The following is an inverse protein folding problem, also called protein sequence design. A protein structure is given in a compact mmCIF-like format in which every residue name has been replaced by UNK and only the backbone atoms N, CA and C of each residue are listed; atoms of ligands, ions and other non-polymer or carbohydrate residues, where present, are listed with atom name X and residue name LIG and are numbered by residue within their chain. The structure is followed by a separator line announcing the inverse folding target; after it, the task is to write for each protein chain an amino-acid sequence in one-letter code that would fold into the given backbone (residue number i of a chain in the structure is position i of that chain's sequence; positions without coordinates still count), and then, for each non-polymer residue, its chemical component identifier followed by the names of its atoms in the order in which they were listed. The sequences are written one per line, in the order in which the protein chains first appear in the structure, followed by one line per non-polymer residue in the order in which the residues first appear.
data_IF_059665950598
#
_entry.id   IF_059665950598
#
_cell.length_a   1.000
_cell.length_b   1.000
_cell.length_c   1.000
_cell.angle_alpha   90.00
_cell.angle_beta   90.00
_cell.angle_gamma   90.00
#
_symmetry.space_group_name_H-M   'P 1'
#
loop_
_entity.id
_entity.type
_entity.pdbx_description
1 polymer ?
#
# COMPACT_ATOMS: atom_id res chain seq x y z
N UNK A 1 10.56 18.11 -3.39
CA UNK A 1 10.63 17.34 -2.10
C UNK A 1 11.49 16.38 -1.53
N UNK A 2 11.62 15.82 -0.54
CA UNK A 2 12.76 15.23 0.04
C UNK A 2 12.20 13.95 0.32
N UNK A 3 13.16 13.46 0.21
CA UNK A 3 13.00 11.84 0.28
C UNK A 3 14.47 11.25 1.38
N UNK A 4 13.30 10.48 2.08
CA UNK A 4 15.00 9.83 3.54
C UNK A 4 15.46 8.24 2.89
N UNK A 5 14.71 7.49 2.10
CA UNK A 5 15.26 6.33 1.87
C UNK A 5 14.26 6.18 0.52
N UNK A 6 14.90 5.52 0.15
CA UNK A 6 14.34 4.35 -1.35
C UNK A 6 14.85 2.69 -1.06
N UNK A 7 14.39 1.99 -1.09
CA UNK A 7 14.86 0.36 -0.82
C UNK A 7 13.93 -0.51 -1.36
N UNK A 8 14.88 -1.72 -2.14
CA UNK A 8 13.76 -2.72 -2.45
C UNK A 8 13.87 -3.87 -1.24
N UNK A 9 12.52 -4.18 -1.00
CA UNK A 9 12.56 -5.34 0.45
C UNK A 9 10.73 -5.98 -0.18
N UNK A 10 10.28 -6.97 1.38
CA UNK A 10 9.35 -7.33 1.04
C UNK A 10 7.82 -6.24 2.05
N UNK A 11 7.02 -6.24 1.08
CA UNK A 11 6.29 -6.07 2.72
C UNK A 11 5.96 -6.72 3.72
N UNK A 12 5.94 -5.82 4.64
CA UNK A 12 6.31 -6.52 6.24
C UNK A 12 4.67 -6.42 7.06
N UNK A 13 3.73 -5.92 6.53
CA UNK A 13 2.87 -5.18 7.41
C UNK A 13 1.25 -5.44 6.44
N UNK A 14 0.59 -5.68 7.67
CA UNK A 14 -0.97 -5.68 7.01
C UNK A 14 -1.17 -6.44 5.65
N UNK A 15 -2.34 -6.41 5.15
CA UNK A 15 -2.60 -7.50 4.26
C UNK A 15 -2.28 -7.90 2.96
N UNK A 16 -0.70 -7.28 2.87
CA UNK A 16 -0.35 -7.40 1.33
C UNK A 16 1.32 -7.90 2.32
N UNK A 17 1.40 -8.22 3.39
CA UNK A 17 2.82 -8.73 4.16
C UNK A 17 3.24 -10.02 2.86
N UNK A 18 4.35 -10.34 3.05
CA UNK A 18 5.29 -11.12 2.31
C UNK A 18 5.57 -10.71 0.52
N UNK A 19 4.84 -9.94 -0.15
CA UNK A 19 4.57 -9.53 -1.14
C UNK A 19 6.25 -8.49 -1.61
N UNK A 20 6.71 -8.49 -2.52
CA UNK A 20 8.10 -7.91 -3.06
C UNK A 20 7.63 -6.61 -3.28
N UNK A 21 8.14 -5.53 -2.74
CA UNK A 21 8.10 -4.16 -2.51
C UNK A 21 9.69 -3.36 -2.50
N UNK A 22 8.64 -1.98 -3.14
CA UNK A 22 9.88 -0.93 -3.40
C UNK A 22 9.52 -0.13 -3.06
N UNK A 23 10.14 0.49 -1.59
CA UNK A 23 9.31 1.67 -0.93
C UNK A 23 10.09 2.79 -1.62
N UNK A 24 9.43 3.78 -1.31
CA UNK A 24 9.92 5.50 -1.29
C UNK A 24 9.60 6.22 0.36
N UNK A 25 10.33 6.44 1.16
CA UNK A 25 10.14 6.78 2.31
C UNK A 25 10.21 8.75 1.98
N UNK A 26 9.28 9.30 1.99
CA UNK A 26 8.96 11.05 2.00
C UNK A 26 9.09 11.19 3.49
N UNK A 27 10.15 12.68 3.27
CA UNK A 27 9.82 13.53 4.78
C UNK A 27 8.76 14.17 4.81
N UNK A 28 8.49 14.15 6.01
CA UNK A 28 7.51 15.21 6.35
C UNK A 28 6.09 14.57 7.07
N UNK A 29 5.86 14.73 8.34
CA UNK A 29 4.28 14.37 8.80
C UNK A 29 3.56 15.17 9.58
N UNK A 30 2.16 15.34 9.11
CA UNK A 30 1.42 16.32 10.69
C UNK A 30 0.93 16.43 11.71
N UNK A 31 1.56 14.93 12.14
CA UNK A 31 1.81 14.15 13.33
C UNK A 31 3.25 14.42 14.10
N UNK A 32 3.39 13.96 15.88
CA UNK A 32 4.81 13.90 15.85
C UNK A 32 4.97 12.18 16.55
N UNK A 33 3.42 12.04 17.26
CA UNK A 33 3.69 10.41 18.02
C UNK A 33 4.07 10.31 18.98
N UNK A 34 4.69 11.21 19.82
CA UNK A 34 5.39 10.61 21.02
C UNK A 34 5.40 9.83 22.02
N UNK A 35 4.37 9.70 22.07
CA UNK A 35 3.62 8.16 22.88
C UNK A 35 4.01 6.66 22.54
N UNK A 36 4.42 6.70 21.11
CA UNK A 36 5.16 5.31 21.08
C UNK A 36 6.38 5.47 21.67
N UNK A 37 7.08 6.34 22.04
CA UNK A 37 8.71 5.98 22.85
C UNK A 37 9.77 5.74 22.00
N UNK A 38 9.59 5.87 21.13
CA UNK A 38 10.83 5.63 20.17
C UNK A 38 11.57 7.24 20.02
N UNK A 39 13.09 6.86 20.31
CA UNK A 39 13.88 7.97 20.49
C UNK A 39 14.94 7.82 19.76
N UNK A 40 15.36 8.69 18.97
CA UNK A 40 16.83 8.95 17.51
C UNK A 40 17.54 10.53 18.39
N UNK A 41 18.74 10.05 18.44
CA UNK A 41 19.01 11.63 18.74
C UNK A 41 19.91 11.78 17.42
N UNK A 42 19.61 13.29 17.32
CA UNK A 42 19.52 14.55 16.14
C UNK A 42 21.39 14.12 15.94
N UNK A 43 21.54 14.28 14.64
CA UNK A 43 22.78 14.28 14.26
C UNK A 43 23.65 15.48 13.74
N UNK A 44 22.28 16.60 13.67
CA UNK A 44 23.03 17.98 13.62
C UNK A 44 22.93 18.66 15.21
N UNK A 45 22.28 18.25 15.89
CA UNK A 45 22.31 19.21 17.10
C UNK A 45 21.99 18.36 18.34
N UNK A 46 22.99 17.11 18.63
CA UNK A 46 22.72 16.65 19.69
C UNK A 46 21.65 16.07 20.61
N UNK A 47 20.09 16.58 20.26
CA UNK A 47 19.31 16.41 20.88
C UNK A 47 18.55 15.06 20.64
N UNK A 48 18.16 14.36 22.00
CA UNK A 48 16.80 13.47 21.96
C UNK A 48 15.57 13.48 21.02
N UNK A 49 15.23 13.17 19.95
CA UNK A 49 14.07 13.15 19.54
C UNK A 49 13.39 12.22 20.04
N UNK A 50 12.09 12.39 20.30
CA UNK A 50 11.08 11.27 20.39
C UNK A 50 9.71 11.23 19.10
N UNK A 51 9.19 9.66 19.09
CA UNK A 51 8.33 10.11 17.96
C UNK A 51 8.33 8.43 17.90
N UNK A 52 7.33 7.94 16.29
CA UNK A 52 7.41 6.75 16.51
C UNK A 52 8.68 6.16 15.39
N UNK A 53 8.73 4.93 15.16
CA UNK A 53 9.70 4.18 14.04
C UNK A 53 10.21 5.11 12.75
N UNK A 54 9.76 6.54 12.18
CA UNK A 54 10.01 7.13 11.41
C UNK A 54 10.18 8.19 11.64
N UNK A 55 10.87 8.56 12.88
CA UNK A 55 11.57 10.18 13.55
C UNK A 55 12.41 10.23 12.21
N UNK A 56 13.43 10.14 11.27
CA UNK A 56 13.71 10.51 10.50
C UNK A 56 12.91 11.54 9.46
N UNK A 57 12.20 10.73 8.66
CA UNK A 57 10.74 10.95 8.18
C UNK A 57 10.20 12.54 8.83
N UNK A 58 9.87 12.57 10.12
CA UNK A 58 8.52 13.32 10.81
C UNK A 58 10.01 14.87 11.28
N UNK A 59 10.75 14.36 11.48
CA UNK A 59 11.94 15.57 12.35
C UNK A 59 12.77 16.16 11.36
N UNK A 60 12.40 16.59 10.18
CA UNK A 60 13.22 17.07 8.98
C UNK A 60 14.31 17.80 9.15
N UNK A 61 14.36 18.51 9.87
CA UNK A 61 15.42 19.49 10.33
C UNK A 61 16.73 18.94 10.99
N UNK A 62 16.70 17.94 11.86
CA UNK A 62 17.42 16.94 12.11
C UNK A 62 18.08 15.83 11.64
N UNK A 63 17.79 15.49 10.49
CA UNK A 63 18.32 14.61 9.39
C UNK A 63 18.83 15.27 7.89
N UNK A 64 19.59 14.76 7.25
CA UNK A 64 19.60 15.13 6.20
C UNK A 64 18.44 13.97 5.00
N UNK A 65 18.18 14.57 4.14
CA UNK A 65 17.28 14.06 3.04
C UNK A 65 17.87 14.25 1.41
N UNK A 66 17.48 13.75 0.52
CA UNK A 66 17.26 13.71 -0.80
C UNK A 66 17.07 14.90 -1.07
N UNK A 67 17.03 15.87 -1.96
CA UNK A 67 16.01 16.58 -2.80
C UNK A 67 16.03 16.14 -3.89
N UNK A 68 14.27 15.95 -4.06
CA UNK A 68 14.00 15.46 -5.55
C UNK A 68 13.47 16.63 -6.09
N UNK A 69 13.93 16.95 -7.26
CA UNK A 69 13.41 18.23 -8.45
C UNK A 69 13.25 17.84 -9.26
N UNK A 70 12.91 16.34 -9.87
CA UNK A 70 12.64 15.75 -11.07
C UNK A 70 11.85 14.26 -11.04
N UNK A 71 11.05 14.10 -12.17
CA UNK A 71 10.33 12.87 -12.14
C UNK A 71 11.57 11.49 -12.23
N UNK A 72 12.76 11.68 -13.04
CA UNK A 72 13.90 11.05 -13.63
C UNK A 72 14.46 10.20 -12.14
N UNK A 73 14.59 11.36 -11.15
CA UNK A 73 15.21 10.96 -10.03
C UNK A 73 14.61 9.80 -9.19
N UNK A 74 13.38 10.17 -8.56
CA UNK A 74 12.47 8.84 -8.87
C UNK A 74 12.65 7.81 -9.15
N UNK A 75 11.99 7.72 -10.77
CA UNK A 75 12.02 6.39 -11.34
C UNK A 75 13.27 5.75 -11.66
N UNK A 76 14.47 6.19 -11.75
CA UNK A 76 15.79 5.85 -12.10
C UNK A 76 16.38 5.15 -10.41
N UNK A 77 15.45 4.71 -9.19
CA UNK A 77 15.60 4.54 -7.96
C UNK A 77 15.05 2.73 -8.39
N UNK A 78 14.18 2.94 -8.92
CA UNK A 78 13.44 1.39 -9.22
C UNK A 78 14.06 0.75 -9.82
N UNK A 79 14.73 -0.62 -9.25
CA UNK A 79 15.54 -1.29 -10.23
C UNK A 79 14.88 -2.14 -11.11
N UNK A 80 15.68 -2.23 -12.12
CA UNK A 80 15.12 -2.97 -13.27
C UNK A 80 15.44 -4.57 -13.26
N UNK A 81 13.83 -5.44 -13.04
CA UNK A 81 14.28 -6.67 -12.22
C UNK A 81 13.91 -7.69 -13.71
N UNK A 82 13.65 -7.16 -14.73
CA UNK A 82 13.43 -7.98 -15.92
C UNK A 82 14.83 -7.53 -16.62
N UNK A 83 16.13 -8.59 -17.00
CA UNK A 83 16.80 -8.80 -17.41
C UNK A 83 16.77 -8.65 -19.27
N UNK A 84 16.15 -8.00 -19.34
CA UNK A 84 15.85 -7.94 -20.56
C UNK A 84 15.44 -5.86 -20.62
N UNK A 85 16.35 -5.40 -21.81
CA UNK A 85 16.36 -3.97 -22.16
C UNK A 85 15.46 -4.12 -23.04
N UNK A 86 13.81 -4.04 -22.97
CA UNK A 86 13.13 -3.80 -23.95
C UNK A 86 12.15 -2.82 -23.58
N UNK A 87 12.36 -1.78 -23.52
CA UNK A 87 11.39 -0.46 -23.41
C UNK A 87 11.04 -0.15 -25.04
N UNK A 88 10.03 -1.37 -24.94
CA UNK A 88 9.25 -0.48 -26.25
C UNK A 88 8.24 0.94 -25.98
N UNK A 89 8.48 1.42 -27.11
CA UNK A 89 7.83 2.75 -26.49
C UNK A 89 6.18 2.50 -26.45
N UNK A 90 5.54 3.02 -25.29
CA UNK A 90 4.29 2.91 -24.70
C UNK A 90 3.25 2.90 -26.16
N UNK A 91 2.17 2.25 -26.54
CA UNK A 91 1.19 1.93 -26.89
C UNK A 91 0.57 3.00 -26.56
N UNK A 92 0.26 4.21 -27.91
CA UNK A 92 -0.58 5.34 -27.38
C UNK A 92 -2.62 4.57 -27.29
N UNK A 93 -2.91 4.36 -26.19
CA UNK A 93 -3.64 4.65 -26.25
C UNK A 93 -4.64 5.97 -25.69
N UNK A 94 -5.31 6.51 -26.62
CA UNK A 94 -5.78 8.02 -26.98
C UNK A 94 -6.81 8.16 -25.44
N UNK A 95 -6.62 9.14 -23.87
CA UNK A 95 -7.48 9.48 -23.10
C UNK A 95 -7.31 9.87 -21.89
N UNK A 96 -5.45 9.90 -21.58
CA UNK A 96 -5.16 10.47 -20.41
C UNK A 96 -4.04 11.17 -20.19
N UNK A 97 -3.84 12.68 -20.08
CA UNK A 97 -2.88 13.49 -19.80
C UNK A 97 -2.48 14.35 -21.28
N UNK A 98 -3.48 15.48 -20.88
CA UNK A 98 -3.55 16.52 -21.55
C UNK A 98 -4.22 17.42 -20.67
N UNK A 99 -3.44 18.30 -19.68
CA UNK A 99 -3.61 19.58 -18.77
C UNK A 99 -3.83 20.62 -19.45
N UNK A 100 -4.77 20.67 -20.33
CA UNK A 100 -5.28 21.89 -20.61
C UNK A 100 -6.20 22.99 -19.69
N UNK A 101 -5.58 24.04 -19.83
CA UNK A 101 -6.15 25.38 -19.05
C UNK A 101 -7.53 25.08 -19.67
N UNK A 102 -8.84 25.44 -18.67
CA UNK A 102 -10.39 25.27 -18.86
C UNK A 102 -10.42 27.01 -18.40
N UNK A 103 -10.95 27.95 -18.89
CA UNK A 103 -11.53 28.74 -18.64
C UNK A 103 -13.05 28.32 -19.27
N UNK A 104 -13.87 28.59 -18.47
CA UNK A 104 -15.37 28.63 -18.59
C UNK A 104 -16.42 28.54 -20.13
N UNK A 105 -17.41 27.73 -20.19
CA UNK A 105 -18.69 28.32 -19.88
C UNK A 105 -19.88 27.07 -19.81
N UNK A 106 -20.84 27.60 -19.05
CA UNK A 106 -22.05 27.18 -18.77
C UNK A 106 -22.98 26.24 -20.52
N UNK A 107 -23.40 25.45 -20.27
CA UNK A 107 -24.90 25.26 -20.61
C UNK A 107 -25.33 23.58 -20.26
N UNK A 108 -26.51 23.97 -19.31
CA UNK A 108 -27.54 22.79 -19.49
C UNK A 108 -28.37 22.06 -20.66
N UNK A 109 -28.09 20.90 -20.92
CA UNK A 109 -29.46 20.10 -21.35
C UNK A 109 -29.18 18.49 -20.54
N UNK A 110 -30.50 18.18 -20.23
CA UNK A 110 -31.37 17.06 -19.57
C UNK A 110 -31.23 15.81 -21.11
N UNK A 111 -31.15 14.74 -20.11
CA UNK A 111 -32.42 13.80 -21.18
C UNK A 111 -31.83 12.63 -20.19
N UNK A 112 -32.66 11.82 -20.01
CA UNK A 112 -33.20 10.64 -18.97
C UNK A 112 -32.78 8.98 -19.84
N UNK A 113 -32.11 8.26 -19.67
CA UNK A 113 -32.21 6.53 -20.26
C UNK A 113 -32.26 5.89 -19.56
N UNK A 114 -33.23 4.90 -19.30
CA UNK A 114 -33.70 3.72 -18.67
C UNK A 114 -32.72 2.43 -18.49
N UNK A 115 -32.91 1.94 -17.26
CA UNK A 115 -32.33 0.53 -16.98
C UNK A 115 -32.97 -1.03 -17.86
N UNK A 116 -32.60 -1.87 -18.40
CA UNK A 116 -33.73 -2.81 -18.44
C UNK A 116 -33.19 -4.39 -17.45
N UNK A 117 -33.99 -4.19 -16.61
CA UNK A 117 -34.18 -5.60 -15.70
C UNK A 117 -33.45 -6.80 -16.50
N UNK A 118 -33.24 -7.69 -16.16
CA UNK A 118 -32.66 -8.95 -16.26
C UNK A 118 -33.22 -10.11 -14.62
N UNK A 119 -34.16 -11.04 -15.45
CA UNK A 119 -35.15 -12.20 -14.37
C UNK A 119 -33.85 -13.22 -13.86
N UNK A 120 -34.62 -14.20 -12.73
CA UNK A 120 -34.02 -14.83 -12.24
C UNK A 120 -34.77 -15.83 -12.79
N UNK A 121 -33.47 -16.88 -13.04
CA UNK A 121 -34.06 -18.64 -13.55
C UNK A 121 -33.29 -19.19 -11.92
N UNK A 122 -34.10 -20.46 -11.17
CA UNK A 122 -34.18 -21.29 -10.57
C UNK A 122 -34.34 -22.58 -11.32
N UNK A 123 -33.31 -23.46 -11.07
CA UNK A 123 -33.30 -25.13 -11.69
C UNK A 123 -32.21 -25.47 -10.42
N UNK A 124 -32.89 -26.63 -9.75
CA UNK A 124 -32.44 -27.59 -8.79
C UNK A 124 -32.08 -29.08 -9.99
N UNK A 125 -31.08 -29.65 -9.49
CA UNK A 125 -31.60 -31.10 -9.70
C UNK A 125 -30.02 -31.40 -9.14
N UNK A 126 -30.59 -32.54 -8.22
CA UNK A 126 -29.86 -33.42 -7.46
C UNK A 126 -28.56 -34.75 -7.87
N UNK A 127 -27.81 -34.95 -7.55
CA UNK A 127 -26.97 -36.24 -7.13
C UNK A 127 -27.14 -36.81 -8.67
N UNK A 128 -26.05 -38.02 -8.33
CA UNK A 128 -25.39 -39.24 -8.27
C UNK A 128 -24.02 -39.58 -8.08
N UNK A 129 -23.38 -40.08 -7.27
CA UNK A 129 -22.17 -40.71 -7.38
C UNK A 129 -22.03 -41.95 -8.23
N UNK A 130 -21.34 -42.48 -8.62
CA UNK A 130 -20.53 -43.83 -9.02
C UNK A 130 -19.53 -43.66 -9.12
N UNK A 131 -18.14 -44.41 -8.96
CA UNK A 131 -17.08 -45.04 -8.34
C UNK A 131 -16.48 -45.71 -9.79
N UNK A 132 -15.43 -45.78 -10.41
CA UNK A 132 -14.79 -47.03 -11.27
C UNK A 132 -14.47 -46.84 -12.73
N UNK A 133 -13.62 -46.32 -13.00
CA UNK A 133 -12.46 -47.17 -13.70
C UNK A 133 -11.24 -46.51 -14.70
N UNK A 134 -10.44 -47.28 -13.64
CA UNK A 134 -8.59 -47.26 -14.33
C UNK A 134 -8.33 -47.83 -15.54
N UNK A 135 -7.26 -47.42 -15.96
CA UNK A 135 -6.67 -48.03 -17.16
C UNK A 135 -6.53 -47.93 -18.32
N UNK A 136 -5.78 -47.73 -18.96
CA UNK A 136 -4.91 -47.40 -20.10
C UNK A 136 -5.47 -46.80 -21.05
N UNK A 137 -4.17 -46.26 -22.08
CA UNK A 137 -4.21 -45.88 -23.09
C UNK A 137 -2.47 -45.22 -23.25
N UNK A 138 -1.88 -46.59 -23.04
CA UNK A 138 -0.29 -46.30 -23.91
C UNK A 138 -0.35 -46.22 -25.65
N UNK A 139 0.22 -45.71 -26.09
CA UNK A 139 1.48 -45.86 -27.59
C UNK A 139 0.51 -45.42 -28.51
N UNK A 140 1.57 -44.56 -29.62
CA UNK A 140 1.69 -44.47 -31.05
C UNK A 140 0.93 -43.06 -31.15
N UNK A 141 2.09 -42.04 -31.29
CA UNK A 141 2.28 -41.51 -32.24
C UNK A 141 3.74 -40.54 -31.95
N UNK A 142 4.35 -41.02 -32.72
CA UNK A 142 5.78 -40.86 -33.03
C UNK A 142 5.55 -39.69 -34.27
N UNK A 143 5.61 -38.59 -34.11
CA UNK A 143 5.56 -37.58 -34.93
C UNK A 143 7.04 -37.00 -35.18
N UNK A 144 8.01 -37.36 -35.72
CA UNK A 144 9.23 -36.48 -36.33
C UNK A 144 9.39 -35.39 -36.21
N UNK A 145 10.03 -34.81 -35.28
CA UNK A 145 10.05 -33.42 -34.90
C UNK A 145 11.68 -33.45 -35.21
N UNK A 146 11.96 -32.27 -36.49
CA UNK A 146 13.51 -32.11 -36.72
C UNK A 146 14.07 -31.09 -35.71
N UNK A 147 15.23 -32.12 -35.63
CA UNK A 147 16.23 -30.93 -34.20
C UNK A 147 17.03 -29.99 -34.34
N UNK A 148 16.24 -29.12 -35.48
CA UNK A 148 17.01 -27.92 -35.88
C UNK A 148 15.95 -27.12 -35.36
N UNK A 149 14.65 -26.48 -34.67
CA UNK A 149 13.75 -25.73 -34.42
C UNK A 149 13.89 -25.39 -33.07
N UNK A 150 14.38 -26.43 -32.59
CA UNK A 150 14.71 -26.05 -30.62
C UNK A 150 15.96 -25.11 -29.94
N UNK A 151 16.02 -23.49 -31.41
CA UNK A 151 16.37 -22.65 -30.55
C UNK A 151 15.73 -21.75 -30.06
N UNK A 152 15.91 -21.86 -28.56
CA UNK A 152 15.83 -20.76 -27.93
C UNK A 152 14.10 -20.16 -27.94
N UNK A 153 13.23 -21.13 -27.05
CA UNK A 153 12.52 -20.52 -25.78
C UNK A 153 13.40 -19.98 -24.56
N UNK A 154 14.32 -19.01 -24.56
CA UNK A 154 14.53 -18.47 -23.12
C UNK A 154 13.05 -18.24 -22.61
N UNK A 155 12.34 -19.32 -21.54
CA UNK A 155 11.59 -18.64 -20.56
C UNK A 155 11.84 -17.62 -20.31
N UNK A 156 11.67 -16.79 -20.82
CA UNK A 156 11.12 -15.22 -19.73
C UNK A 156 10.74 -15.61 -18.34
N UNK A 157 12.45 -15.42 -17.15
CA UNK A 157 11.74 -15.43 -16.18
C UNK A 157 10.60 -14.36 -15.86
N UNK A 158 9.81 -15.06 -15.55
CA UNK A 158 8.74 -14.25 -14.85
C UNK A 158 9.01 -13.73 -13.36
N UNK A 159 9.63 -12.43 -13.84
CA UNK A 159 9.59 -11.53 -12.60
C UNK A 159 8.38 -10.86 -12.04
N UNK A 160 8.19 -10.79 -11.30
CA UNK A 160 6.99 -10.85 -10.46
C UNK A 160 7.40 -8.73 -10.28
N UNK A 161 6.31 -8.09 -10.85
CA UNK A 161 6.86 -6.38 -10.50
C UNK A 161 6.94 -5.96 -9.11
N UNK A 162 7.51 -5.69 -8.26
CA UNK A 162 7.35 -4.92 -6.87
C UNK A 162 5.95 -4.45 -6.72
N UNK A 163 5.46 -3.99 -5.84
CA UNK A 163 4.41 -3.31 -5.66
C UNK A 163 5.42 -2.01 -5.10
N UNK A 164 4.99 -0.77 -5.49
CA UNK A 164 5.55 0.28 -4.97
C UNK A 164 4.61 0.94 -3.69
N UNK A 165 5.49 1.31 -2.60
CA UNK A 165 4.80 1.49 -1.59
C UNK A 165 5.65 3.17 -0.97
N UNK A 166 4.54 3.82 -1.10
CA UNK A 166 4.78 5.06 -1.10
C UNK A 166 4.31 5.49 0.20
N UNK A 167 5.54 6.14 1.40
CA UNK A 167 5.60 5.86 2.87
C UNK A 167 5.98 6.95 3.33
N UNK A 168 6.07 7.43 4.62
CA UNK A 168 7.19 8.26 4.96
C UNK A 168 6.79 8.81 6.70
N UNK A 169 6.93 10.06 6.90
CA UNK A 169 6.32 10.82 7.95
C UNK A 169 4.44 10.48 7.68
N UNK A 170 4.26 11.49 6.87
CA UNK A 170 2.71 11.08 6.09
C UNK A 170 3.22 11.05 4.86
N UNK A 171 2.66 10.66 3.85
CA UNK A 171 3.25 10.81 2.11
C UNK A 171 2.01 11.75 1.53
N UNK A 172 0.87 11.78 2.29
CA UNK A 172 -0.39 12.14 1.39
C UNK A 172 -0.37 13.58 1.56
N UNK A 173 0.72 14.25 2.52
CA UNK A 173 1.40 15.66 2.83
C UNK A 173 1.39 16.15 1.43
N UNK A 174 2.06 15.55 0.09
CA UNK A 174 2.45 15.86 -0.91
C UNK A 174 1.52 15.48 -1.99
N UNK A 175 0.55 15.37 -1.78
CA UNK A 175 -0.50 14.60 -2.50
C UNK A 175 -0.94 15.78 -3.43
N UNK A 176 -0.74 17.19 -3.47
CA UNK A 176 -1.14 18.12 -4.24
C UNK A 176 0.22 19.10 -5.29
N UNK A 177 1.13 17.94 -4.67
CA UNK A 177 2.26 18.77 -5.44
C UNK A 177 2.35 18.11 -6.58
N UNK A 178 2.88 18.83 -7.65
CA UNK A 178 2.77 18.25 -9.25
C UNK A 178 3.76 17.20 -9.42
N UNK A 179 5.13 17.34 -9.24
CA UNK A 179 5.76 16.39 -9.15
C UNK A 179 5.61 15.61 -8.36
N UNK A 180 4.88 15.23 -7.19
CA UNK A 180 4.53 13.92 -6.53
C UNK A 180 3.21 13.29 -7.36
N UNK A 181 2.46 13.59 -7.81
CA UNK A 181 1.36 13.37 -8.73
C UNK A 181 1.79 12.82 -9.85
N UNK A 182 2.40 13.52 -10.68
CA UNK A 182 3.27 12.71 -11.60
C UNK A 182 3.85 11.66 -11.54
N UNK A 183 4.67 11.67 -10.68
CA UNK A 183 5.30 9.93 -9.88
C UNK A 183 4.37 9.40 -9.93
N UNK A 184 3.17 9.27 -9.41
CA UNK A 184 2.08 8.28 -9.27
C UNK A 184 1.26 7.63 -10.50
N UNK A 185 1.14 8.67 -11.13
CA UNK A 185 0.67 9.04 -12.91
C UNK A 185 1.29 8.10 -13.47
N UNK A 186 3.05 8.03 -13.88
CA UNK A 186 4.00 7.33 -14.14
C UNK A 186 3.91 6.03 -13.56
N UNK A 187 4.11 5.66 -12.43
CA UNK A 187 4.04 4.46 -11.48
C UNK A 187 2.84 3.39 -11.97
N UNK A 188 2.15 4.23 -11.94
CA UNK A 188 0.44 3.32 -12.82
C UNK A 188 0.38 3.03 -14.12
N UNK A 189 1.19 4.28 -14.65
CA UNK A 189 1.21 4.13 -16.25
C UNK A 189 2.07 2.42 -17.04
N UNK A 190 3.45 2.81 -15.64
CA UNK A 190 4.06 1.82 -16.16
C UNK A 190 3.81 0.22 -15.59
N UNK A 191 2.08 0.01 -15.49
CA UNK A 191 1.50 -0.86 -14.65
C UNK A 191 2.26 -1.57 -13.00
N UNK A 192 2.65 -0.44 -12.54
CA UNK A 192 3.00 -0.96 -10.98
C UNK A 192 1.75 -0.78 -10.31
N UNK A 193 1.58 -1.52 -8.96
CA UNK A 193 0.79 -1.43 -8.12
C UNK A 193 1.40 -0.57 -7.34
N UNK A 194 0.38 0.91 -6.80
CA UNK A 194 0.57 1.61 -6.04
C UNK A 194 0.21 1.73 -4.47
N UNK A 195 1.17 1.64 -3.86
CA UNK A 195 0.39 1.54 -2.48
C UNK A 195 0.89 2.46 -1.40
N UNK A 196 0.38 2.83 -0.68
CA UNK A 196 0.15 4.49 0.05
C UNK A 196 0.04 3.88 1.80
N UNK A 197 1.05 4.13 2.56
CA UNK A 197 0.94 3.89 4.13
C UNK A 197 0.78 5.60 4.48
N UNK A 198 -0.07 5.67 5.23
CA UNK A 198 -0.82 7.09 5.76
C UNK A 198 -1.59 6.84 6.95
N UNK A 199 -1.54 8.24 7.56
CA UNK A 199 -2.08 8.43 9.31
C UNK A 199 -3.62 8.22 9.06
N UNK A 200 -3.95 8.69 7.38
CA UNK A 200 -5.50 8.94 7.01
C UNK A 200 -5.88 10.19 7.73
N UNK A 201 -5.16 11.66 8.26
CA UNK A 201 -5.96 12.74 8.27
C UNK A 201 -6.09 13.57 7.47
N UNK A 202 -5.51 13.29 5.94
CA UNK A 202 -5.90 14.20 4.87
C UNK A 202 -6.43 13.71 3.99
N UNK A 203 -7.23 14.80 3.83
CA UNK A 203 -8.64 14.43 2.66
C UNK A 203 -7.75 14.75 1.36
N UNK A 204 -8.16 13.86 0.62
CA UNK A 204 -7.78 13.76 -0.79
C UNK A 204 -9.19 13.94 -1.81
N UNK A 205 -9.06 15.00 -2.43
CA UNK A 205 -9.74 15.16 -3.79
C UNK A 205 -9.43 14.16 -4.50
N UNK A 206 -10.02 13.07 -4.91
CA UNK A 206 -10.17 12.21 -5.79
C UNK A 206 -10.72 12.41 -7.19
N UNK A 207 -11.46 13.67 -6.95
CA UNK A 207 -12.30 14.10 -8.74
C UNK A 207 -11.02 14.85 -9.10
N UNK A 208 -10.20 15.81 -8.33
CA UNK A 208 -8.68 17.03 -8.91
C UNK A 208 -7.38 15.64 -9.36
N UNK A 209 -7.40 15.07 -8.56
CA UNK A 209 -6.05 13.49 -8.04
C UNK A 209 -6.68 12.24 -8.53
N UNK A 210 -7.54 11.99 -10.10
CA UNK A 210 -8.09 10.79 -10.53
C UNK A 210 -7.05 9.31 -10.40
N UNK A 211 -6.04 9.65 -10.18
CA UNK A 211 -5.00 8.35 -10.27
C UNK A 211 -4.78 8.03 -9.01
N UNK A 212 -5.17 8.76 -7.44
CA UNK A 212 -5.27 7.85 -6.46
C UNK A 212 -6.47 7.12 -6.24
N UNK A 213 -7.82 7.09 -7.14
CA UNK A 213 -8.31 5.98 -7.17
C UNK A 213 -7.85 4.92 -7.85
N UNK A 214 -6.69 4.50 -8.74
CA UNK A 214 -6.53 2.83 -8.47
C UNK A 214 -5.14 2.74 -7.75
N UNK A 215 -4.87 3.42 -6.81
CA UNK A 215 -3.89 3.00 -5.59
C UNK A 215 -4.89 2.46 -4.71
N UNK A 216 -3.79 1.46 -3.11
CA UNK A 216 -4.04 0.93 -2.03
C UNK A 216 -3.69 2.16 -1.01
N UNK A 217 -4.87 1.91 -0.20
CA UNK A 217 -4.26 2.57 1.19
C UNK A 217 -4.16 1.91 2.37
N UNK A 218 -3.39 1.73 2.88
CA UNK A 218 -3.06 0.87 4.28
C UNK A 218 -2.74 2.26 4.99
N UNK A 219 -4.19 2.46 5.75
CA UNK A 219 -4.51 3.26 6.36
C UNK A 219 -4.27 2.98 8.00
N UNK A 220 -3.28 3.58 8.84
CA UNK A 220 -3.14 3.75 10.26
C UNK A 220 -3.54 4.93 10.90
N UNK A 221 -4.46 4.87 11.30
CA UNK A 221 -5.24 5.84 12.32
C UNK A 221 -4.71 5.92 14.05
N UNK A 222 -4.44 7.33 13.90
CA UNK A 222 -3.41 6.85 15.66
C UNK A 222 -4.16 7.49 16.41
N UNK A 223 -4.03 6.32 17.37
CA UNK A 223 -4.72 6.02 18.58
C UNK A 223 -4.38 7.07 19.71
N UNK A 224 -5.31 6.88 20.80
CA UNK A 224 -4.60 8.21 21.77
C UNK A 224 -3.26 8.08 22.62
N UNK A 225 -2.59 6.61 22.58
CA UNK A 225 -1.52 5.69 22.76
C UNK A 225 -0.14 6.64 22.17
N UNK A 226 -0.64 7.68 20.92
CA UNK A 226 -0.20 8.19 19.72
C UNK A 226 0.90 9.77 20.71
N UNK A 227 0.03 9.66 21.72
CA UNK A 227 -0.17 11.48 22.37
C UNK A 227 -0.59 12.20 21.81
N UNK A 228 -1.32 12.06 20.60
CA UNK A 228 -1.66 13.32 19.41
C UNK A 228 -3.42 13.37 20.03
N UNK A 229 -3.53 14.88 19.61
CA UNK A 229 -4.93 14.97 20.28
C UNK A 229 -5.83 14.78 18.91
N UNK A 230 -7.44 14.25 19.86
CA UNK A 230 -7.95 13.78 19.03
C UNK A 230 -8.23 14.32 17.67
N UNK A 231 -8.69 15.63 18.14
CA UNK A 231 -8.56 16.39 16.48
C UNK A 231 -7.72 16.29 15.66
N UNK A 232 -6.14 16.02 15.76
CA UNK A 232 -5.21 15.94 15.09
C UNK A 232 -5.00 14.88 14.51
N UNK A 233 -5.33 14.11 15.31
CA UNK A 233 -5.22 12.43 14.57
C UNK A 233 -6.21 11.96 13.96
N UNK A 234 -7.63 11.92 13.93
CA UNK A 234 -8.49 11.56 13.22
C UNK A 234 -9.23 12.50 12.75
N UNK A 235 -9.60 12.26 11.12
CA UNK A 235 -10.27 12.62 10.26
C UNK A 235 -11.19 12.10 8.92
N UNK A 236 -12.71 11.73 10.21
CA UNK A 236 -13.31 10.84 9.70
C UNK A 236 -13.94 11.45 8.31
N UNK A 237 -14.04 12.28 7.70
CA UNK A 237 -14.68 12.62 6.34
C UNK A 237 -12.90 12.42 5.46
N UNK A 238 -11.52 12.15 5.49
CA UNK A 238 -10.76 11.55 5.30
C UNK A 238 -10.81 10.05 5.52
N UNK A 239 -10.78 9.80 6.29
CA UNK A 239 -11.25 8.23 6.55
C UNK A 239 -12.14 7.68 5.26
N UNK A 240 -13.48 7.93 5.22
CA UNK A 240 -14.61 7.70 4.33
C UNK A 240 -14.10 7.92 2.79
N UNK A 241 -13.63 9.22 2.77
CA UNK A 241 -13.02 9.51 0.89
C UNK A 241 -12.25 8.70 0.81
N UNK A 242 -11.46 7.95 1.73
CA UNK A 242 -10.58 6.88 1.23
C UNK A 242 -11.15 5.68 1.13
N UNK A 243 -11.95 5.34 1.85
CA UNK A 243 -12.70 4.43 1.57
C UNK A 243 -13.56 3.68 0.37
N UNK A 244 -14.18 5.21 0.18
CA UNK A 244 -15.40 5.14 -1.01
C UNK A 244 -14.35 5.14 -2.40
N UNK A 245 -13.19 5.92 -2.17
CA UNK A 245 -12.77 6.21 -3.71
C UNK A 245 -11.39 5.66 -3.89
N UNK A 246 -10.75 4.40 -2.86
CA UNK A 246 -9.45 4.05 -3.47
C UNK A 246 -9.99 2.78 -4.12
N UNK A 247 -9.00 2.32 -4.95
CA UNK A 247 -9.00 1.07 -5.03
C UNK A 247 -8.80 -0.11 -4.13
N UNK A 248 -8.15 0.42 -3.21
CA UNK A 248 -8.82 -0.98 -1.69
C UNK A 248 -8.21 -0.25 -0.78
N UNK A 249 -8.65 -0.35 0.25
CA UNK A 249 -8.22 0.23 1.75
C UNK A 249 -8.58 -0.75 2.94
N UNK A 250 -7.74 -0.35 3.84
CA UNK A 250 -7.48 -1.24 5.35
C UNK A 250 -7.23 -0.44 6.18
N UNK A 251 -7.50 -0.91 7.63
CA UNK A 251 -6.81 -0.06 8.95
C UNK A 251 -5.84 -0.98 8.91
N UNK A 252 -4.70 -0.41 9.59
CA UNK A 252 -3.60 -1.15 10.38
C UNK A 252 -3.85 -0.35 12.12
N UNK A 253 -3.40 -1.09 12.88
CA UNK A 253 -2.58 -1.02 14.49
C UNK A 253 -1.86 -1.90 15.13
N UNK A 254 -1.31 -1.12 15.65
CA UNK A 254 -0.37 -1.68 16.60
C UNK A 254 -0.94 -1.94 18.10
N UNK A 255 -0.77 -3.18 18.55
CA UNK A 255 -1.80 -3.67 19.50
C UNK A 255 -0.54 -3.88 20.59
N UNK A 256 -0.79 -3.36 22.50
CA UNK A 256 -0.11 -4.10 22.91
C UNK A 256 -0.75 -4.28 24.32
N UNK A 257 -0.70 -4.97 25.64
CA UNK A 257 -1.20 -5.23 26.39
C UNK A 257 -1.33 -4.01 27.10
N UNK A 258 -0.65 -2.78 27.16
CA UNK A 258 -1.16 -2.41 28.17
C UNK A 258 -1.61 -0.85 27.94
N UNK A 259 -2.49 -0.78 26.38
CA UNK A 259 -3.68 -0.03 25.89
C UNK A 259 -4.29 -0.81 25.38
N UNK A 260 -5.58 -0.52 26.11
CA UNK A 260 -6.86 -1.30 25.46
C UNK A 260 -7.43 -0.32 24.07
N UNK A 261 -6.59 -1.03 23.10
CA UNK A 261 -7.47 -0.26 22.16
C UNK A 261 -8.68 -0.34 21.39
N UNK A 262 -9.38 -1.42 21.77
CA UNK A 262 -10.77 -1.77 21.04
C UNK A 262 -11.60 -0.38 21.13
N UNK A 263 -11.73 0.09 22.32
CA UNK A 263 -13.04 1.39 22.47
C UNK A 263 -12.90 2.36 21.17
N UNK A 264 -11.34 2.89 20.86
CA UNK A 264 -10.95 3.46 19.88
C UNK A 264 -11.07 2.92 18.45
N UNK A 265 -10.79 1.55 18.37
CA UNK A 265 -11.04 1.20 17.06
C UNK A 265 -12.22 1.40 16.75
N UNK A 266 -13.47 0.21 17.74
CA UNK A 266 -14.98 0.32 17.69
C UNK A 266 -15.61 1.81 16.98
N UNK A 267 -15.08 3.19 17.47
CA UNK A 267 -15.41 4.18 17.40
C UNK A 267 -14.61 4.39 15.57
N UNK A 268 -13.58 4.36 16.03
CA UNK A 268 -13.51 4.30 14.22
C UNK A 268 -14.38 3.73 12.98
N UNK A 269 -14.36 2.39 13.44
CA UNK A 269 -15.08 1.11 12.40
C UNK A 269 -16.63 1.95 12.24
N UNK A 270 -16.98 2.34 13.37
CA UNK A 270 -18.25 2.77 13.48
C UNK A 270 -19.07 3.69 12.70
N UNK A 271 -17.79 4.89 12.69
CA UNK A 271 -17.79 6.13 11.72
C UNK A 271 -17.18 5.99 10.20
N UNK A 272 -16.58 4.82 10.06
CA UNK A 272 -16.12 4.38 8.53
C UNK A 272 -15.48 2.62 8.73
N UNK A 273 -16.59 1.79 8.51
CA UNK A 273 -16.34 0.28 8.46
C UNK A 273 -15.48 0.00 6.74
N UNK A 274 -13.86 -0.42 7.80
CA UNK A 274 -13.09 -1.34 6.84
C UNK A 274 -12.54 -2.78 7.29
N UNK A 275 -12.00 -3.04 6.59
CA UNK A 275 -11.00 -4.32 7.17
C UNK A 275 -10.04 -4.09 7.92
N UNK A 276 -9.71 -4.79 9.06
CA UNK A 276 -8.79 -4.43 10.51
C UNK A 276 -7.68 -5.04 10.29
N UNK A 277 -6.32 -4.98 10.22
CA UNK A 277 -5.04 -5.78 10.47
C UNK A 277 -4.41 -5.79 11.95
N UNK A 278 -4.06 -6.21 12.49
CA UNK A 278 -3.95 -5.76 14.18
C UNK A 278 -2.02 -6.51 14.16
N UNK A 279 -1.30 -5.39 14.76
CA UNK A 279 -0.05 -6.16 14.52
C UNK A 279 0.64 -6.18 16.08
N UNK A 280 1.53 -6.74 16.42
CA UNK A 280 2.10 -6.62 18.06
C UNK A 280 3.16 -4.88 17.88
N UNK A 281 2.67 -4.98 18.96
CA UNK A 281 4.35 -3.51 19.17
C UNK A 281 5.43 -4.08 19.68
N UNK A 282 6.57 -3.74 18.82
CA UNK A 282 7.67 -3.72 18.88
C UNK A 282 8.40 -3.30 18.26
N UNK A 283 10.10 -2.88 18.70
CA UNK A 283 10.99 -2.51 17.72
C UNK A 283 12.09 -3.62 17.20
N UNK A 284 12.02 -4.58 18.00
CA UNK A 284 12.94 -6.32 18.31
C UNK A 284 12.07 -7.12 18.03
N UNK A 285 13.03 -8.44 17.61
CA UNK A 285 12.25 -9.96 17.60
C UNK A 285 11.76 -9.73 18.64
N UNK A 286 12.36 -9.98 19.91
CA UNK A 286 11.89 -10.11 21.57
C UNK A 286 10.86 -9.44 21.76
N UNK A 287 10.77 -8.23 21.54
CA UNK A 287 9.03 -7.46 22.14
C UNK A 287 8.23 -8.22 20.89
N UNK A 288 8.66 -8.27 19.61
CA UNK A 288 7.25 -8.43 18.42
C UNK A 288 6.70 -10.43 19.29
N UNK A 289 7.90 -10.99 19.72
CA UNK A 289 7.48 -12.29 20.18
C UNK A 289 6.62 -12.23 21.46
N UNK A 290 7.31 -11.45 22.44
CA UNK A 290 6.25 -11.54 23.88
C UNK A 290 4.95 -10.96 23.63
N UNK A 291 4.84 -9.68 22.78
CA UNK A 291 3.55 -9.36 22.25
C UNK A 291 2.48 -9.79 21.35
N UNK A 292 3.34 -11.18 20.54
CA UNK A 292 2.68 -11.58 19.60
C UNK A 292 1.53 -12.67 20.13
N UNK A 293 1.20 -13.48 21.21
CA UNK A 293 0.02 -14.23 21.59
C UNK A 293 -0.99 -13.23 21.90
N UNK A 294 -0.96 -11.82 22.82
CA UNK A 294 -1.69 -11.04 23.25
C UNK A 294 -2.29 -10.26 21.76
N UNK A 295 -2.04 -10.09 20.73
CA UNK A 295 -2.09 -9.34 20.07
C UNK A 295 -3.10 -10.55 18.82
N UNK A 296 -2.81 -11.61 19.06
CA UNK A 296 -3.76 -12.79 18.47
C UNK A 296 -4.84 -12.74 19.24
N UNK A 297 -5.12 -12.91 20.02
CA UNK A 297 -6.28 -13.46 21.05
C UNK A 297 -7.17 -11.87 20.94
N UNK A 298 -6.62 -10.68 21.19
CA UNK A 298 -7.00 -9.55 20.47
C UNK A 298 -7.89 -9.39 19.36
N UNK A 299 -6.98 -10.14 18.12
CA UNK A 299 -7.46 -10.12 16.45
C UNK A 299 -8.94 -11.21 17.34
N UNK A 300 -8.84 -12.62 17.51
CA UNK A 300 -9.56 -13.93 17.26
C UNK A 300 -10.91 -13.23 18.57
N UNK A 301 -10.72 -12.55 19.50
CA UNK A 301 -11.86 -11.92 20.36
C UNK A 301 -12.93 -10.66 19.26
N UNK A 302 -12.11 -10.14 18.62
CA UNK A 302 -12.54 -8.53 18.33
C UNK A 302 -12.78 -9.09 16.39
N UNK A 303 -12.65 -10.10 15.85
CA UNK A 303 -13.21 -10.58 14.54
C UNK A 303 -12.56 -9.37 13.55
N UNK A 304 -11.05 -9.62 13.91
CA UNK A 304 -9.47 -8.78 13.24
C UNK A 304 -8.97 -9.69 12.68
N UNK A 305 -8.09 -9.04 11.56
CA UNK A 305 -6.88 -9.72 10.51
C UNK A 305 -6.05 -9.42 11.00
N UNK A 306 -5.22 -10.96 11.64
CA UNK A 306 -3.45 -10.98 12.33
C UNK A 306 -2.62 -10.38 11.27
N UNK A 307 -1.38 -9.90 11.80
CA UNK A 307 -0.50 -9.00 10.51
C UNK A 307 0.80 -9.29 11.57
N UNK A 308 1.68 -9.80 11.42
CA UNK A 308 2.95 -10.16 11.63
C UNK A 308 3.94 -8.40 11.32
N UNK A 309 4.94 -8.10 11.92
CA UNK A 309 5.96 -6.99 11.32
C UNK A 309 7.12 -7.72 10.56
N UNK A 310 7.15 -8.53 9.24
CA UNK A 310 7.78 -9.61 8.87
C UNK A 310 9.39 -8.68 8.94
N UNK A 311 9.66 -7.52 8.32
CA UNK A 311 10.71 -6.88 8.34
C UNK A 311 11.74 -6.82 9.76
N UNK A 312 11.12 -6.66 10.70
CA UNK A 312 11.37 -7.04 12.10
C UNK A 312 12.28 -8.15 12.96
N UNK A 313 11.28 -9.12 11.74
CA UNK A 313 11.24 -11.07 12.39
C UNK A 313 12.69 -11.09 11.52
N UNK A 314 12.62 -10.83 10.50
CA UNK A 314 13.97 -11.14 9.58
C UNK A 314 15.17 -10.25 9.91
N UNK A 315 15.11 -8.99 10.11
CA UNK A 315 16.47 -8.17 9.67
C UNK A 315 16.66 -7.27 11.32
N UNK A 316 15.74 -7.55 12.40
CA UNK A 316 15.78 -7.03 13.69
C UNK A 316 15.45 -5.22 13.31
N UNK A 317 16.46 -4.58 13.70
CA UNK A 317 16.41 -3.25 14.16
C UNK A 317 16.83 -2.27 12.64
N UNK A 318 17.32 -3.29 11.42
CA UNK A 318 18.16 -2.38 10.28
C UNK A 318 17.19 -1.65 9.77
N UNK A 319 17.47 -0.74 9.28
CA UNK A 319 17.10 0.44 8.50
C UNK A 319 16.91 0.14 7.00
N UNK A 320 16.01 0.21 5.66
CA UNK A 320 16.04 0.36 4.53
C UNK A 320 16.38 -1.61 4.16
N UNK A 321 15.25 -2.41 4.77
CA UNK A 321 14.98 -3.73 4.39
C UNK A 321 13.74 -4.13 4.43
#
# INVERSE_FOLDING_TARGET
MRLVESFLSIQGEGKYAGRLAFFFRFAGCNLRCAGFGGERISPKTGAILRGCDTIRAVFTNHFEHEEILNLSQLLNKIPNLSGSSCFAPACSAPGFCAAESFFESDTLNSAAAQTPFCQKDNGENSLNLTSENSLNFAAQNSLNLDPQSAAASQSAKLYQKPIIVITGGEPMLHHKEALFYEFVCELLARGHAVHFETNGTILVDFEKFPAYKSCVFAVSPKLSNSAEPRERRLNFAALRSLRQNAKDSFYKFVISPEFDAQPEISEILAACESEVYCMPRGADRRELESGAQFCVDFCLKNGYNYSDRLHIRIWGEKDGV
#
